data_IF_240203822555
#
_entry.id   IF_240203822555
#
_cell.length_a   1.000
_cell.length_b   1.000
_cell.length_c   1.000
_cell.angle_alpha   90.00
_cell.angle_beta   90.00
_cell.angle_gamma   90.00
#
_symmetry.space_group_name_H-M   'P 1'
#
loop_
_entity.id
_entity.type
_entity.pdbx_description
1 polymer ?
#
# COMPACT_ATOMS: atom_id res chain seq x y z
N UNK A 1 -2.15 2.31 22.27
CA UNK A 1 -3.32 1.50 21.59
C UNK A 1 -3.00 1.66 20.15
N UNK A 2 -3.18 0.81 19.18
CA UNK A 2 -3.08 0.39 17.87
C UNK A 2 -3.73 1.37 17.29
N UNK A 3 -3.52 1.50 16.32
CA UNK A 3 -3.57 2.39 15.11
C UNK A 3 -4.74 1.86 14.47
N UNK A 4 -6.28 2.44 14.43
CA UNK A 4 -7.53 1.79 13.71
C UNK A 4 -6.91 1.51 12.95
N UNK A 5 -8.03 0.49 11.77
CA UNK A 5 -8.10 0.40 10.59
C UNK A 5 -8.52 1.30 9.48
N UNK A 6 -8.90 2.24 9.87
CA UNK A 6 -8.99 3.73 8.80
C UNK A 6 -7.75 4.07 8.65
N UNK A 7 -6.65 4.16 9.14
CA UNK A 7 -5.72 5.05 9.48
C UNK A 7 -4.38 4.20 8.74
N UNK A 8 -4.40 2.74 9.20
CA UNK A 8 -4.08 1.72 8.44
C UNK A 8 -4.36 1.40 6.89
N UNK A 9 -5.72 1.47 6.68
CA UNK A 9 -5.65 2.06 5.17
C UNK A 9 -5.73 2.58 4.52
N UNK A 10 -5.47 4.24 4.87
CA UNK A 10 -5.15 5.56 4.55
C UNK A 10 -3.70 5.68 3.89
N UNK A 11 -2.62 4.91 5.07
CA UNK A 11 -1.30 5.09 5.20
C UNK A 11 -1.12 4.34 3.91
N UNK A 12 -1.54 2.90 3.73
CA UNK A 12 -1.56 2.03 2.36
C UNK A 12 -2.07 3.19 0.89
N UNK A 13 -3.45 3.64 1.22
CA UNK A 13 -3.33 4.94 0.29
C UNK A 13 -2.75 5.90 -0.06
N UNK A 14 -1.97 6.52 0.98
CA UNK A 14 -0.65 7.17 0.89
C UNK A 14 0.07 6.64 -0.02
N UNK A 15 0.93 5.48 0.30
CA UNK A 15 1.94 4.80 -0.55
C UNK A 15 1.69 4.83 -1.75
N UNK A 16 0.47 4.48 -1.88
CA UNK A 16 0.21 4.60 -3.64
C UNK A 16 0.07 5.65 -4.56
N UNK A 17 -0.52 6.53 -3.77
CA UNK A 17 -0.37 8.33 -4.02
C UNK A 17 0.99 8.79 -4.32
N UNK A 18 2.13 8.49 -3.57
CA UNK A 18 2.90 8.89 -3.71
C UNK A 18 4.23 8.67 -4.37
N UNK A 19 3.84 7.21 -5.68
CA UNK A 19 4.64 7.00 -6.28
C UNK A 19 3.64 7.19 -7.94
N UNK A 20 2.66 7.49 -7.74
CA UNK A 20 1.79 8.17 -9.40
C UNK A 20 2.90 8.82 -9.92
N UNK A 21 3.60 9.63 -9.74
CA UNK A 21 4.84 10.18 -10.95
C UNK A 21 5.62 9.01 -10.96
N UNK A 22 6.00 8.25 -10.24
CA UNK A 22 7.04 7.07 -10.74
C UNK A 22 6.69 5.94 -12.00
N UNK A 23 5.51 5.91 -11.11
CA UNK A 23 4.75 4.80 -12.48
C UNK A 23 4.45 6.11 -13.71
N UNK A 24 4.01 7.08 -14.37
CA UNK A 24 4.21 7.97 -15.29
C UNK A 24 5.62 8.02 -16.07
N UNK A 25 6.75 8.50 -15.32
CA UNK A 25 7.91 8.64 -15.50
C UNK A 25 8.59 6.91 -15.99
N UNK A 26 7.80 5.85 -15.70
CA UNK A 26 8.16 4.63 -15.93
C UNK A 26 7.60 4.64 -17.61
N UNK A 27 6.25 4.59 -17.34
CA UNK A 27 5.62 4.84 -18.65
C UNK A 27 6.52 5.21 -20.25
N UNK A 28 7.00 6.59 -19.51
CA UNK A 28 8.02 7.34 -20.47
C UNK A 28 9.32 6.96 -20.70
N UNK A 29 9.32 5.43 -20.05
CA UNK A 29 10.76 4.51 -20.89
C UNK A 29 11.32 4.60 -19.45
N UNK A 30 11.77 5.27 -17.96
CA UNK A 30 12.36 5.19 -17.43
C UNK A 30 12.48 3.95 -16.07
N UNK A 31 13.01 3.26 -16.60
CA UNK A 31 13.40 1.75 -16.05
C UNK A 31 13.51 1.71 -14.31
N UNK A 32 13.96 2.91 -13.78
CA UNK A 32 14.44 2.90 -12.42
C UNK A 32 13.13 3.61 -11.59
N UNK A 33 12.50 4.08 -12.47
CA UNK A 33 10.88 4.39 -12.11
C UNK A 33 10.02 3.05 -11.42
N UNK A 34 10.35 2.25 -12.65
CA UNK A 34 9.57 1.15 -12.45
C UNK A 34 10.06 0.08 -11.20
N UNK A 35 11.24 -0.04 -11.08
CA UNK A 35 12.10 -0.65 -9.77
C UNK A 35 11.17 0.03 -8.45
N UNK A 36 11.03 1.35 -7.97
CA UNK A 36 10.30 2.50 -7.41
C UNK A 36 9.15 1.59 -7.04
N UNK A 37 8.50 1.46 -8.70
CA UNK A 37 6.98 0.96 -8.03
C UNK A 37 6.71 0.04 -7.63
N UNK A 38 7.59 -1.27 -8.47
CA UNK A 38 7.18 -2.35 -7.76
C UNK A 38 7.78 -2.59 -6.79
N UNK A 39 8.66 -2.38 -5.71
CA UNK A 39 8.84 -1.88 -4.43
C UNK A 39 8.30 -1.59 -3.75
N UNK A 40 7.39 -0.45 -4.04
CA UNK A 40 6.14 0.20 -3.16
C UNK A 40 4.97 -0.91 -3.24
N UNK A 41 4.54 -1.48 -4.29
CA UNK A 41 4.00 -2.36 -4.29
C UNK A 41 3.81 -3.97 -3.67
N UNK A 42 5.43 -4.34 -3.50
CA UNK A 42 5.68 -5.51 -2.89
C UNK A 42 5.12 -5.14 -1.11
N UNK A 43 5.21 -3.88 -0.41
CA UNK A 43 4.91 -3.01 0.51
C UNK A 43 3.85 -2.83 1.13
N UNK A 44 3.04 -2.50 -0.36
CA UNK A 44 1.27 -2.35 -0.03
C UNK A 44 0.90 -3.68 -0.05
N UNK A 45 1.24 -4.81 -0.76
CA UNK A 45 0.52 -6.10 -0.92
C UNK A 45 0.76 -6.19 0.78
N UNK A 46 2.11 -6.53 1.28
CA UNK A 46 2.32 -6.83 2.52
C UNK A 46 1.72 -6.57 3.54
N UNK A 47 0.97 -4.79 3.84
CA UNK A 47 0.40 -3.85 4.68
C UNK A 47 -0.75 -4.66 4.48
N UNK A 48 -1.31 -4.85 2.94
CA UNK A 48 -2.61 -4.83 2.74
C UNK A 48 -3.02 -6.11 3.37
N UNK A 49 -2.29 -7.23 3.02
CA UNK A 49 -2.69 -8.58 3.62
C UNK A 49 -2.69 -8.64 5.08
N UNK A 50 -2.12 -8.21 6.04
CA UNK A 50 -2.14 -7.93 7.21
C UNK A 50 -3.44 -7.18 7.92
N UNK A 51 -3.38 -6.00 6.95
CA UNK A 51 -4.81 -5.25 7.39
C UNK A 51 -6.13 -6.05 7.01
N UNK A 52 -6.19 -6.71 6.14
CA UNK A 52 -6.98 -7.80 6.31
C UNK A 52 -7.44 -8.83 6.70
N UNK A 53 -6.36 -9.53 7.26
CA UNK A 53 -6.41 -9.92 8.73
C UNK A 53 -6.82 -9.47 9.46
N UNK A 54 -6.45 -8.61 10.08
CA UNK A 54 -6.61 -7.59 11.19
C UNK A 54 -8.44 -7.26 11.16
N UNK A 55 -9.20 -6.99 10.03
CA UNK A 55 -10.21 -6.47 9.53
C UNK A 55 -11.09 -7.92 9.76
N UNK A 56 -10.72 -9.04 9.46
CA UNK A 56 -11.18 -10.42 9.92
C UNK A 56 -11.88 -10.70 11.20
N UNK A 57 -10.45 -10.94 11.84
CA UNK A 57 -10.78 -10.88 13.45
C UNK A 57 -11.46 -9.67 14.13
N UNK A 58 -11.57 -8.84 13.88
CA UNK A 58 -12.47 -7.42 14.67
C UNK A 58 -13.86 -7.92 13.79
N UNK A 59 -14.04 -7.98 12.50
CA UNK A 59 -15.26 -8.61 12.48
C UNK A 59 -15.76 -9.82 12.91
N UNK A 60 -14.98 -10.99 13.58
CA UNK A 60 -15.53 -12.17 14.15
C UNK A 60 -15.26 -12.06 15.45
N UNK A 61 -14.90 -10.64 16.12
CA UNK A 61 -15.09 -10.30 17.47
C UNK A 61 -16.17 -9.63 17.95
N UNK A 62 -17.07 -9.15 17.07
CA UNK A 62 -18.15 -8.25 16.96
C UNK A 62 -19.52 -9.09 17.00
#
# INVERSE_FOLDING_TARGET
>A
MGETIYKQLKEIAEMVDDRMLDAQKFDEGNSAAGTRVTKMLADVQKKAKALRQEVFEVRKSR
#
